data_IF_800820199466
#
_entry.id   IF_800820199466
#
_cell.length_a   1.000
_cell.length_b   1.000
_cell.length_c   1.000
_cell.angle_alpha   90.00
_cell.angle_beta   90.00
_cell.angle_gamma   90.00
#
_symmetry.space_group_name_H-M   'P 1'
#
loop_
_entity.id
_entity.type
_entity.pdbx_description
1 polymer ?
#
# COMPACT_ATOMS: atom_id res chain seq x y z
N UNK A 1 4.75 29.21 -4.83
CA UNK A 1 5.00 28.62 -3.77
C UNK A 1 4.31 27.78 -2.75
N UNK A 2 2.66 27.76 -2.37
CA UNK A 2 1.64 27.14 -2.24
C UNK A 2 1.64 25.87 -3.40
N UNK A 3 1.25 26.00 -4.52
CA UNK A 3 0.86 24.42 -5.41
C UNK A 3 1.62 23.60 -5.01
N UNK A 4 2.88 24.00 -4.64
CA UNK A 4 4.64 23.34 -4.86
C UNK A 4 4.81 22.34 -3.53
N UNK A 5 4.04 23.54 -2.62
CA UNK A 5 4.05 22.63 -0.91
C UNK A 5 2.92 21.67 -0.59
N UNK A 6 1.92 22.14 -1.22
CA UNK A 6 0.31 21.14 -1.27
C UNK A 6 0.71 19.56 -2.10
N UNK A 7 1.78 19.72 -3.20
CA UNK A 7 1.89 18.94 -4.03
C UNK A 7 3.21 18.07 -3.34
N UNK A 8 3.92 18.51 -2.22
CA UNK A 8 5.17 18.09 -1.52
C UNK A 8 4.32 17.41 -0.78
N UNK A 9 3.36 17.57 0.09
CA UNK A 9 2.43 17.75 1.43
C UNK A 9 1.74 16.25 1.13
N UNK A 10 0.75 16.16 -0.24
CA UNK A 10 0.42 15.36 -0.59
C UNK A 10 1.30 13.79 -0.89
N UNK A 11 2.62 14.11 -1.51
CA UNK A 11 3.45 13.24 -1.29
C UNK A 11 4.08 12.32 -0.12
N UNK A 12 4.21 13.28 0.70
CA UNK A 12 4.78 12.93 2.39
C UNK A 12 3.44 12.11 2.69
N UNK A 13 2.38 12.44 2.62
CA UNK A 13 1.51 11.45 3.36
C UNK A 13 1.49 10.16 2.71
N UNK A 14 1.63 9.84 1.67
CA UNK A 14 1.66 8.55 0.20
C UNK A 14 2.53 7.92 0.80
N UNK A 15 4.23 8.39 1.46
CA UNK A 15 4.97 8.05 2.22
C UNK A 15 5.08 7.26 2.68
N UNK A 16 4.30 7.93 4.02
CA UNK A 16 3.49 7.56 5.03
C UNK A 16 2.71 6.85 5.21
N UNK A 17 1.45 6.54 4.40
CA UNK A 17 0.95 5.43 4.08
C UNK A 17 1.49 3.93 3.88
N UNK A 18 2.54 4.67 2.61
CA UNK A 18 3.13 3.01 2.28
C UNK A 18 4.20 2.45 3.17
N UNK A 19 4.63 3.33 4.15
CA UNK A 19 5.50 2.60 5.28
C UNK A 19 4.29 1.74 6.01
N UNK A 20 3.63 2.77 6.55
CA UNK A 20 2.42 2.12 7.56
C UNK A 20 1.95 0.82 7.28
N UNK A 21 1.73 0.66 5.84
CA UNK A 21 0.64 -0.84 5.09
C UNK A 21 1.72 -1.37 4.87
N UNK A 22 2.84 -1.35 4.91
CA UNK A 22 4.23 -2.28 4.83
C UNK A 22 4.53 -2.81 6.52
N UNK A 23 4.74 -1.87 7.27
CA UNK A 23 4.53 -2.07 8.54
C UNK A 23 3.61 -3.07 9.36
N UNK A 24 2.49 -2.87 9.11
CA UNK A 24 1.20 -3.40 9.43
C UNK A 24 1.38 -4.86 9.22
N UNK A 25 1.29 -4.84 7.42
CA UNK A 25 1.31 -6.78 6.68
C UNK A 25 2.69 -7.52 7.27
N UNK A 26 4.08 -6.51 8.13
CA UNK A 26 5.08 -7.18 8.55
C UNK A 26 4.72 -7.77 9.95
N UNK A 27 4.40 -6.94 10.57
CA UNK A 27 3.26 -7.15 11.63
C UNK A 27 2.74 -8.13 11.89
N UNK A 28 1.44 -7.91 11.50
CA UNK A 28 0.41 -8.48 11.32
C UNK A 28 0.70 -10.12 11.21
N UNK A 29 1.69 -10.68 9.89
CA UNK A 29 1.94 -11.41 9.33
C UNK A 29 3.12 -12.37 10.16
N UNK A 30 3.78 -11.76 11.04
CA UNK A 30 4.44 -12.08 11.87
C UNK A 30 3.62 -12.45 13.11
N UNK A 31 2.35 -11.75 13.58
CA UNK A 31 2.14 -11.96 14.78
C UNK A 31 1.19 -13.76 14.53
N UNK A 32 0.63 -13.26 13.04
CA UNK A 32 -0.32 -14.56 12.42
C UNK A 32 0.10 -15.85 12.70
N UNK A 33 1.50 -15.56 11.66
CA UNK A 33 2.41 -16.70 11.75
C UNK A 33 2.53 -17.38 13.00
N UNK A 34 3.23 -16.82 13.92
CA UNK A 34 3.96 -17.04 15.34
C UNK A 34 2.64 -17.59 16.47
N UNK A 35 1.40 -16.61 15.98
CA UNK A 35 0.75 -17.20 17.39
C UNK A 35 -0.52 -18.36 16.89
N UNK A 36 -0.86 -18.44 15.06
CA UNK A 36 -2.55 -18.20 14.66
C UNK A 36 -2.29 -19.60 13.93
N UNK A 37 -1.16 -20.16 13.61
CA UNK A 37 -0.67 -21.16 12.34
C UNK A 37 0.16 -22.53 13.02
N UNK A 38 -0.25 -22.74 14.35
CA UNK A 38 0.56 -24.25 15.34
C UNK A 38 0.01 -25.92 14.39
N UNK A 39 -0.80 -25.44 13.68
CA UNK A 39 -1.38 -26.80 13.19
C UNK A 39 -0.95 -26.43 11.79
N UNK A 40 -0.55 -25.70 11.21
CA UNK A 40 -0.60 -25.28 9.59
C UNK A 40 1.06 -25.70 9.66
N UNK A 41 1.14 -26.85 8.37
CA UNK A 41 2.86 -27.13 7.44
C UNK A 41 3.53 -25.66 7.21
N UNK A 42 4.75 -25.59 6.99
CA UNK A 42 5.66 -24.47 6.44
C UNK A 42 5.53 -23.96 5.28
N UNK A 43 4.67 -24.74 4.66
CA UNK A 43 4.54 -24.40 2.96
C UNK A 43 3.52 -24.07 2.82
N UNK A 44 2.09 -24.25 4.11
CA UNK A 44 0.55 -23.27 4.19
C UNK A 44 0.91 -22.10 4.97
N UNK A 45 2.14 -21.86 5.91
CA UNK A 45 2.41 -20.55 6.52
C UNK A 45 3.04 -19.54 5.22
N UNK A 46 3.80 -20.31 4.42
CA UNK A 46 4.24 -19.37 3.81
C UNK A 46 3.27 -18.75 2.88
N UNK A 47 2.28 -19.37 1.91
CA UNK A 47 1.08 -19.58 1.41
C UNK A 47 0.42 -18.43 1.81
N UNK A 48 0.23 -18.19 2.91
CA UNK A 48 -1.09 -17.51 3.71
C UNK A 48 0.18 -16.20 3.60
N UNK A 49 1.22 -16.13 4.37
CA UNK A 49 1.96 -14.41 3.89
C UNK A 49 2.19 -13.95 2.61
N UNK A 50 2.87 -15.10 1.75
CA UNK A 50 2.40 -14.97 0.06
C UNK A 50 1.28 -13.80 -0.25
N UNK A 51 -0.31 -14.97 0.39
CA UNK A 51 -1.43 -13.98 -0.36
C UNK A 51 -1.53 -12.56 0.56
N UNK A 52 -1.21 -12.47 2.05
CA UNK A 52 -1.38 -11.34 2.54
C UNK A 52 -0.51 -10.39 1.44
N UNK A 53 0.91 -10.68 1.09
CA UNK A 53 1.81 -9.80 0.54
C UNK A 53 1.27 -9.33 -0.88
N UNK A 54 0.48 -9.84 -1.34
CA UNK A 54 -0.20 -9.95 -2.32
C UNK A 54 -1.16 -8.72 -2.21
N UNK A 55 -2.24 -9.35 -1.55
CA UNK A 55 -3.04 -8.07 -0.61
C UNK A 55 -2.46 -6.63 -0.53
N UNK A 56 -1.76 -6.85 0.35
CA UNK A 56 -0.57 -5.39 0.24
C UNK A 56 0.04 -5.00 -0.64
N UNK A 57 0.73 -4.94 -1.40
CA UNK A 57 1.00 -4.79 -3.05
C UNK A 57 -0.11 -4.33 -3.67
N UNK A 58 -1.74 -4.72 -3.62
CA UNK A 58 -2.66 -4.65 -4.27
C UNK A 58 -3.22 -3.41 -3.93
N UNK A 59 -3.33 -3.05 -2.55
CA UNK A 59 -3.65 -1.87 -1.65
C UNK A 59 -3.21 -0.48 -2.22
N UNK A 60 -1.37 -1.28 -1.97
CA UNK A 60 -0.53 0.20 -2.15
C UNK A 60 -1.21 0.74 -3.83
N UNK A 61 -0.62 -0.55 -4.71
CA UNK A 61 -0.89 -0.21 -6.24
C UNK A 61 -1.87 0.60 -6.22
N UNK A 62 -3.59 0.70 -5.84
CA UNK A 62 -4.28 1.05 -6.13
C UNK A 62 -4.78 2.39 -5.04
N UNK A 63 -3.91 2.68 -4.20
CA UNK A 63 -3.70 3.84 -3.98
C UNK A 63 -2.75 5.07 -4.35
N UNK A 64 -1.74 4.09 -5.52
CA UNK A 64 -0.98 4.95 -6.35
C UNK A 64 -1.41 5.09 -7.20
N UNK A 65 -2.37 4.51 -8.46
CA UNK A 65 -3.04 4.17 -9.58
C UNK A 65 -4.11 5.47 -9.44
N UNK A 66 -5.11 5.67 -8.16
CA UNK A 66 -6.15 6.39 -8.26
C UNK A 66 -5.78 8.25 -7.84
N UNK A 67 -4.31 8.43 -8.18
CA UNK A 67 -3.88 9.73 -8.16
C UNK A 67 -3.28 9.85 -9.01
N UNK A 68 -2.46 9.18 -10.06
CA UNK A 68 -2.15 9.40 -10.91
C UNK A 68 -3.30 9.59 -12.12
N UNK A 69 -4.30 8.56 -11.91
CA UNK A 69 -5.72 9.27 -12.62
C UNK A 69 -6.14 10.71 -12.50
N UNK A 70 -5.92 10.87 -11.13
CA UNK A 70 -6.51 12.39 -10.76
C UNK A 70 -5.52 13.60 -11.28
N UNK A 71 -4.28 13.23 -11.79
CA UNK A 71 -3.37 14.00 -11.96
C UNK A 71 -3.45 13.89 -14.01
N UNK A 72 -3.90 12.79 -14.05
CA UNK A 72 -4.61 12.99 -15.50
C UNK A 72 -5.47 13.40 -16.01
N UNK A 73 -6.91 13.40 -15.17
CA UNK A 73 -7.92 14.04 -15.36
C UNK A 73 -8.01 15.45 -15.19
N UNK A 74 -7.15 15.98 -14.34
CA UNK A 74 -7.46 17.22 -14.48
C UNK A 74 -6.30 17.97 -15.99
N UNK A 75 -5.76 17.45 -16.15
CA UNK A 75 -5.04 17.75 -17.64
C UNK A 75 -5.60 17.64 -18.81
N UNK A 76 -6.85 16.91 -18.89
CA UNK A 76 -7.76 16.54 -19.86
C UNK A 76 -9.31 17.72 -19.53
N UNK A 77 -9.30 18.35 -18.88
CA UNK A 77 -10.56 19.50 -18.39
C UNK A 77 -10.23 20.24 -18.29
N UNK A 78 -8.58 21.11 -18.95
CA UNK A 78 -8.56 22.10 -19.33
C UNK A 78 -7.05 22.31 -19.98
N UNK A 79 -7.67 21.12 -21.49
CA UNK A 79 -6.68 21.33 -22.53
C UNK A 79 -7.52 20.67 -23.57
N UNK A 80 -8.27 21.58 -24.30
CA UNK A 80 -8.60 22.14 -25.66
C UNK A 80 -9.38 23.12 -26.03
#
# INVERSE_FOLDING_TARGET
MEKVEKMATGLMWRIIGTILALSAFLVGSLIYVGFYTSGFDLTQKVIVVLVALIIAFAAIAIMWVTFAGRRGWMRDRWGS
#
